data_IF_677295668136
#
_entry.id   IF_677295668136
#
_cell.length_a   1.000
_cell.length_b   1.000
_cell.length_c   1.000
_cell.angle_alpha   90.00
_cell.angle_beta   90.00
_cell.angle_gamma   90.00
#
_symmetry.space_group_name_H-M   'P 1'
#
loop_
_entity.id
_entity.type
_entity.pdbx_description
1 polymer ?
2 non-polymer ?
3 non-polymer ?
4 non-polymer ?
5 non-polymer ?
6 water ?
#
# COMPACT_ATOMS: atom_id res chain seq x y z
N UNK A 1 1.60 25.96 13.18
CA UNK A 1 0.19 25.57 12.88
C UNK A 1 0.13 24.56 11.73
N UNK A 2 -0.99 23.83 11.64
CA UNK A 2 -1.24 22.87 10.54
C UNK A 2 -1.27 23.57 9.18
N UNK A 3 -1.93 24.72 9.13
CA UNK A 3 -1.97 25.57 7.93
C UNK A 3 -0.60 26.10 7.44
N UNK A 4 0.38 26.17 8.34
CA UNK A 4 1.77 26.46 7.94
C UNK A 4 2.37 25.29 7.15
N UNK A 5 2.07 24.06 7.57
CA UNK A 5 2.46 22.86 6.83
C UNK A 5 1.86 22.82 5.42
N UNK A 6 0.61 23.26 5.30
CA UNK A 6 -0.10 23.31 4.01
C UNK A 6 0.51 24.34 3.04
N UNK A 7 0.88 25.51 3.56
CA UNK A 7 1.52 26.57 2.75
C UNK A 7 2.83 26.11 2.16
N UNK A 8 3.68 25.51 2.99
CA UNK A 8 4.96 24.94 2.57
C UNK A 8 4.80 23.86 1.49
N UNK A 9 3.81 22.99 1.68
CA UNK A 9 3.52 21.90 0.75
C UNK A 9 2.92 22.43 -0.56
N UNK A 10 1.90 23.27 -0.44
CA UNK A 10 1.23 23.86 -1.61
C UNK A 10 2.17 24.73 -2.43
N UNK A 11 3.03 25.50 -1.74
CA UNK A 11 4.03 26.34 -2.39
C UNK A 11 5.18 25.57 -3.05
N UNK A 12 5.59 24.44 -2.49
CA UNK A 12 6.81 23.75 -2.95
C UNK A 12 6.76 23.26 -4.41
N UNK A 13 7.93 23.01 -4.97
CA UNK A 13 8.07 22.40 -6.30
C UNK A 13 8.09 20.90 -6.07
N UNK A 14 7.43 20.16 -6.96
CA UNK A 14 7.30 18.73 -6.83
C UNK A 14 8.30 18.16 -7.82
N UNK A 15 9.43 17.62 -7.31
CA UNK A 15 10.40 17.04 -8.24
C UNK A 15 9.86 15.78 -8.91
N UNK A 16 10.49 15.38 -10.01
CA UNK A 16 10.01 14.28 -10.82
C UNK A 16 10.10 12.94 -10.10
N UNK A 17 9.42 11.94 -10.67
CA UNK A 17 9.44 10.57 -10.17
C UNK A 17 10.86 9.96 -10.16
N UNK A 18 11.66 10.31 -11.16
CA UNK A 18 13.06 9.83 -11.24
C UNK A 18 13.90 10.37 -10.09
N UNK A 19 13.87 11.68 -9.86
CA UNK A 19 14.59 12.31 -8.75
C UNK A 19 14.18 11.70 -7.39
N UNK A 20 12.88 11.48 -7.23
CA UNK A 20 12.30 10.96 -6.00
C UNK A 20 12.43 9.45 -5.81
N UNK A 21 12.82 8.74 -6.88
CA UNK A 21 13.14 7.29 -6.84
C UNK A 21 11.91 6.40 -6.62
N UNK A 22 10.73 6.97 -6.81
CA UNK A 22 9.47 6.28 -6.51
C UNK A 22 9.08 5.22 -7.54
N UNK A 23 9.80 5.18 -8.66
CA UNK A 23 9.62 4.14 -9.66
C UNK A 23 10.33 2.83 -9.31
N UNK A 24 11.20 2.87 -8.30
CA UNK A 24 12.02 1.72 -7.91
C UNK A 24 11.33 0.88 -6.84
N UNK A 25 11.22 -0.42 -7.08
CA UNK A 25 10.76 -1.36 -6.06
C UNK A 25 11.60 -1.35 -4.78
N UNK A 26 12.89 -0.99 -4.91
CA UNK A 26 13.81 -0.91 -3.79
C UNK A 26 13.62 0.33 -2.90
N UNK A 27 12.77 1.26 -3.32
CA UNK A 27 12.49 2.52 -2.59
C UNK A 27 12.46 2.40 -1.06
N UNK A 28 13.03 3.40 -0.40
CA UNK A 28 13.00 3.50 1.05
C UNK A 28 12.72 4.93 1.45
N UNK A 29 12.12 5.10 2.63
CA UNK A 29 11.66 6.40 3.08
C UNK A 29 12.37 6.88 4.35
N UNK A 30 13.33 6.12 4.86
CA UNK A 30 13.98 6.45 6.14
C UNK A 30 14.68 7.81 6.10
N UNK A 31 15.20 8.19 4.94
CA UNK A 31 15.88 9.48 4.78
C UNK A 31 14.95 10.69 4.48
N UNK A 32 13.64 10.48 4.45
CA UNK A 32 12.68 11.51 4.01
C UNK A 32 11.96 12.15 5.18
N UNK A 33 11.76 13.46 5.09
CA UNK A 33 10.90 14.16 6.02
C UNK A 33 9.43 13.88 5.70
N UNK A 34 8.54 14.21 6.64
CA UNK A 34 7.09 14.12 6.38
C UNK A 34 6.70 14.92 5.13
N UNK A 35 7.20 16.14 5.03
CA UNK A 35 6.97 16.98 3.85
C UNK A 35 7.41 16.29 2.54
N UNK A 36 8.59 15.67 2.57
CA UNK A 36 9.09 14.94 1.40
C UNK A 36 8.21 13.76 0.96
N UNK A 37 7.58 13.08 1.92
CA UNK A 37 6.66 11.99 1.58
C UNK A 37 5.39 12.54 0.93
N UNK A 38 4.90 13.66 1.45
CA UNK A 38 3.78 14.38 0.85
C UNK A 38 4.08 14.82 -0.58
N UNK A 39 5.31 15.21 -0.88
CA UNK A 39 5.71 15.54 -2.26
C UNK A 39 5.71 14.35 -3.17
N UNK A 40 6.25 13.23 -2.69
CA UNK A 40 6.28 11.97 -3.46
C UNK A 40 4.86 11.50 -3.76
N UNK A 41 3.97 11.71 -2.79
CA UNK A 41 2.55 11.37 -2.96
C UNK A 41 1.90 12.25 -4.06
N UNK A 42 2.21 13.55 -4.09
CA UNK A 42 1.70 14.42 -5.18
C UNK A 42 2.19 13.92 -6.53
N UNK A 43 3.47 13.59 -6.61
CA UNK A 43 4.07 13.10 -7.86
C UNK A 43 3.46 11.78 -8.32
N UNK A 44 3.10 10.90 -7.38
CA UNK A 44 2.33 9.67 -7.70
C UNK A 44 1.01 9.97 -8.41
N UNK A 45 0.16 10.78 -7.77
CA UNK A 45 -1.09 11.25 -8.38
C UNK A 45 -0.85 11.89 -9.76
N UNK A 46 0.10 12.80 -9.81
CA UNK A 46 0.42 13.55 -11.03
C UNK A 46 0.85 12.68 -12.21
N UNK A 47 1.81 11.77 -11.98
CA UNK A 47 2.37 10.93 -13.07
C UNK A 47 1.53 9.71 -13.41
N UNK A 48 0.47 9.45 -12.64
CA UNK A 48 -0.58 8.50 -13.05
C UNK A 48 -1.72 9.19 -13.82
N UNK A 49 -1.54 10.48 -14.16
CA UNK A 49 -2.52 11.30 -14.87
C UNK A 49 -3.83 11.54 -14.11
N UNK A 50 -3.82 11.33 -12.79
CA UNK A 50 -5.04 11.46 -11.98
C UNK A 50 -5.42 12.92 -11.73
N UNK A 51 -4.43 13.79 -11.54
CA UNK A 51 -4.67 15.23 -11.35
C UNK A 51 -5.28 15.82 -12.63
N UNK A 52 -4.68 15.51 -13.76
CA UNK A 52 -5.23 15.89 -15.07
C UNK A 52 -6.62 15.30 -15.31
N UNK A 53 -6.72 13.96 -15.40
CA UNK A 53 -7.96 13.28 -15.83
C UNK A 53 -9.20 13.48 -14.95
N UNK A 54 -9.00 13.82 -13.68
CA UNK A 54 -10.10 14.06 -12.73
C UNK A 54 -10.07 15.46 -12.11
N UNK A 55 -9.22 16.34 -12.64
CA UNK A 55 -9.29 17.79 -12.42
C UNK A 55 -9.21 18.15 -10.94
N UNK A 56 -8.15 17.70 -10.31
CA UNK A 56 -7.94 17.94 -8.89
C UNK A 56 -7.25 19.28 -8.77
N UNK A 57 -7.78 20.14 -7.91
CA UNK A 57 -7.12 21.39 -7.59
C UNK A 57 -5.96 21.09 -6.64
N UNK A 58 -4.81 21.70 -6.92
CA UNK A 58 -3.58 21.50 -6.16
C UNK A 58 -3.78 21.66 -4.66
N UNK A 59 -4.40 22.78 -4.28
CA UNK A 59 -4.70 23.09 -2.88
C UNK A 59 -5.54 22.00 -2.17
N UNK A 60 -6.43 21.34 -2.90
CA UNK A 60 -7.31 20.32 -2.34
C UNK A 60 -6.55 19.01 -2.08
N UNK A 61 -5.89 18.52 -3.12
CA UNK A 61 -4.97 17.38 -3.02
C UNK A 61 -3.97 17.51 -1.89
N UNK A 62 -3.30 18.65 -1.80
CA UNK A 62 -2.35 18.91 -0.72
C UNK A 62 -3.01 18.74 0.63
N UNK A 63 -4.16 19.38 0.81
CA UNK A 63 -4.90 19.32 2.09
C UNK A 63 -5.36 17.88 2.39
N UNK A 64 -5.81 17.17 1.36
CA UNK A 64 -6.21 15.77 1.49
C UNK A 64 -5.07 14.88 1.97
N UNK A 65 -3.92 14.97 1.30
CA UNK A 65 -2.74 14.19 1.67
C UNK A 65 -2.33 14.44 3.11
N UNK A 66 -2.42 15.70 3.55
CA UNK A 66 -2.05 16.07 4.92
C UNK A 66 -3.07 15.59 5.95
N UNK A 67 -4.34 15.53 5.55
CA UNK A 67 -5.43 15.01 6.42
C UNK A 67 -5.24 13.53 6.65
N UNK A 68 -4.98 12.83 5.55
CA UNK A 68 -4.63 11.41 5.57
C UNK A 68 -3.46 11.17 6.52
N UNK A 69 -2.36 11.90 6.31
CA UNK A 69 -1.17 11.75 7.16
C UNK A 69 -1.47 12.01 8.63
N UNK A 70 -2.27 13.04 8.93
CA UNK A 70 -2.67 13.33 10.32
C UNK A 70 -3.44 12.19 10.99
N UNK A 71 -4.25 11.45 10.24
CA UNK A 71 -5.08 10.37 10.80
C UNK A 71 -4.41 8.99 10.97
N UNK A 72 -3.10 8.90 10.77
CA UNK A 72 -2.30 7.78 11.28
C UNK A 72 -1.67 8.21 12.58
N UNK A 73 -1.38 7.23 13.43
CA UNK A 73 -0.81 7.46 14.75
C UNK A 73 0.70 7.18 14.74
N UNK A 74 1.49 8.24 14.95
CA UNK A 74 2.96 8.13 14.89
C UNK A 74 3.57 7.31 16.03
N UNK A 75 2.89 7.29 17.18
CA UNK A 75 3.29 6.42 18.29
C UNK A 75 3.10 4.91 18.04
N UNK A 76 2.35 4.55 16.99
CA UNK A 76 2.28 3.17 16.53
C UNK A 76 3.50 2.90 15.64
N UNK A 77 4.26 1.86 15.98
CA UNK A 77 5.62 1.69 15.47
C UNK A 77 5.69 1.40 13.97
N UNK A 78 4.80 0.56 13.47
CA UNK A 78 4.75 0.20 12.05
C UNK A 78 3.48 0.65 11.31
N UNK A 79 2.29 0.34 11.84
CA UNK A 79 1.02 0.69 11.18
C UNK A 79 0.73 2.18 11.37
N UNK A 80 1.42 2.99 10.56
CA UNK A 80 1.41 4.45 10.63
C UNK A 80 1.51 5.02 9.21
N UNK A 81 1.60 6.34 9.08
CA UNK A 81 1.70 7.00 7.78
C UNK A 81 2.77 6.41 6.86
N UNK A 82 3.96 6.12 7.38
CA UNK A 82 5.04 5.61 6.54
C UNK A 82 4.72 4.27 5.87
N UNK A 83 4.06 3.37 6.59
CA UNK A 83 3.61 2.11 5.99
C UNK A 83 2.62 2.35 4.86
N UNK A 84 1.69 3.26 5.09
CA UNK A 84 0.67 3.61 4.10
C UNK A 84 1.30 4.27 2.89
N UNK A 85 2.19 5.19 3.17
CA UNK A 85 2.99 5.86 2.14
C UNK A 85 3.76 4.85 1.30
N UNK A 86 4.49 3.95 1.96
CA UNK A 86 5.24 2.87 1.25
C UNK A 86 4.33 1.94 0.44
N UNK A 87 3.15 1.63 0.99
CA UNK A 87 2.16 0.81 0.30
C UNK A 87 1.74 1.48 -1.02
N UNK A 88 1.43 2.77 -0.95
CA UNK A 88 1.11 3.53 -2.15
C UNK A 88 2.29 3.63 -3.13
N UNK A 89 3.48 3.91 -2.60
CA UNK A 89 4.71 3.89 -3.42
C UNK A 89 4.86 2.57 -4.19
N UNK A 90 4.70 1.46 -3.50
CA UNK A 90 4.75 0.15 -4.18
C UNK A 90 3.69 0.00 -5.26
N UNK A 91 2.49 0.50 -5.02
CA UNK A 91 1.40 0.52 -6.03
C UNK A 91 1.84 1.30 -7.26
N UNK A 92 2.39 2.49 -7.04
CA UNK A 92 2.95 3.32 -8.12
C UNK A 92 4.01 2.58 -8.93
N UNK A 93 4.94 1.95 -8.23
CA UNK A 93 6.02 1.20 -8.86
C UNK A 93 5.48 0.00 -9.63
N UNK A 94 4.48 -0.68 -9.06
CA UNK A 94 3.83 -1.80 -9.74
C UNK A 94 3.10 -1.35 -11.00
N UNK A 95 2.52 -0.15 -10.97
CA UNK A 95 1.84 0.41 -12.14
C UNK A 95 2.85 0.82 -13.22
N UNK A 96 3.83 1.64 -12.85
CA UNK A 96 4.83 2.11 -13.80
C UNK A 96 5.86 1.04 -14.16
N UNK A 97 6.81 0.75 -13.26
CA UNK A 97 7.90 -0.21 -13.55
C UNK A 97 7.37 -1.62 -13.83
N UNK A 98 6.38 -2.05 -13.05
CA UNK A 98 5.73 -3.35 -13.24
C UNK A 98 4.74 -3.43 -14.41
N UNK A 99 4.49 -2.30 -15.08
CA UNK A 99 3.70 -2.24 -16.32
C UNK A 99 2.24 -2.70 -16.17
N UNK A 100 1.67 -2.51 -14.98
CA UNK A 100 0.28 -2.86 -14.71
C UNK A 100 -0.67 -1.71 -15.10
N UNK A 101 -0.15 -0.48 -15.16
CA UNK A 101 -0.95 0.69 -15.54
C UNK A 101 -1.88 0.47 -16.74
N UNK A 102 -1.35 -0.17 -17.78
CA UNK A 102 -2.09 -0.39 -19.03
C UNK A 102 -3.22 -1.43 -18.91
N UNK A 103 -3.08 -2.35 -17.96
CA UNK A 103 -4.09 -3.39 -17.72
C UNK A 103 -5.30 -2.92 -16.88
N UNK A 104 -5.37 -1.64 -16.51
CA UNK A 104 -6.43 -1.13 -15.64
C UNK A 104 -7.02 0.17 -16.15
N UNK A 105 -8.23 0.49 -15.70
CA UNK A 105 -8.86 1.75 -16.06
C UNK A 105 -8.34 2.85 -15.13
N UNK A 106 -8.51 4.10 -15.55
CA UNK A 106 -8.11 5.25 -14.74
C UNK A 106 -8.86 5.32 -13.41
N UNK A 107 -10.14 4.95 -13.42
CA UNK A 107 -10.93 4.92 -12.17
C UNK A 107 -10.39 3.87 -11.19
N UNK A 108 -9.99 2.72 -11.71
CA UNK A 108 -9.37 1.67 -10.90
C UNK A 108 -8.05 2.13 -10.31
N UNK A 109 -7.27 2.86 -11.09
CA UNK A 109 -5.96 3.37 -10.66
C UNK A 109 -6.09 4.42 -9.56
N UNK A 110 -7.00 5.36 -9.77
CA UNK A 110 -7.38 6.35 -8.75
C UNK A 110 -7.81 5.70 -7.43
N UNK A 111 -8.61 4.64 -7.53
CA UNK A 111 -9.15 3.95 -6.35
C UNK A 111 -8.05 3.22 -5.57
N UNK A 112 -7.19 2.50 -6.31
CA UNK A 112 -6.05 1.80 -5.72
C UNK A 112 -5.07 2.72 -5.01
N UNK A 113 -4.73 3.85 -5.64
CA UNK A 113 -3.81 4.80 -5.02
C UNK A 113 -4.39 5.41 -3.73
N UNK A 114 -5.68 5.78 -3.76
CA UNK A 114 -6.38 6.33 -2.60
C UNK A 114 -6.52 5.25 -1.51
N UNK A 115 -6.88 4.05 -1.94
CA UNK A 115 -7.03 2.93 -1.03
C UNK A 115 -5.69 2.57 -0.37
N UNK A 116 -4.64 2.45 -1.19
CA UNK A 116 -3.28 2.22 -0.67
C UNK A 116 -2.86 3.17 0.46
N UNK A 117 -3.08 4.46 0.26
CA UNK A 117 -2.74 5.49 1.27
C UNK A 117 -3.67 5.48 2.48
N UNK A 118 -4.91 5.03 2.28
CA UNK A 118 -5.95 5.07 3.31
C UNK A 118 -6.12 3.75 4.06
N UNK A 119 -5.47 2.69 3.58
CA UNK A 119 -5.88 1.31 3.95
C UNK A 119 -5.70 0.94 5.41
N UNK A 120 -4.94 1.72 6.17
CA UNK A 120 -4.69 1.46 7.58
C UNK A 120 -5.01 2.67 8.48
N UNK A 121 -5.81 3.63 7.99
CA UNK A 121 -6.12 4.87 8.75
C UNK A 121 -6.59 4.62 10.19
N UNK A 122 -6.04 5.38 11.13
CA UNK A 122 -6.40 5.32 12.55
C UNK A 122 -6.12 3.94 13.19
N UNK A 123 -5.13 3.22 12.65
CA UNK A 123 -4.69 1.95 13.24
C UNK A 123 -4.05 2.26 14.61
N UNK A 124 -4.38 1.46 15.61
CA UNK A 124 -3.94 1.69 17.00
C UNK A 124 -2.75 0.84 17.39
N UNK A 125 -2.66 -0.34 16.80
CA UNK A 125 -1.52 -1.23 16.90
C UNK A 125 -2.10 -2.60 17.11
N UNK A 126 -1.43 -3.63 16.58
CA UNK A 126 -1.93 -5.00 16.69
C UNK A 126 -2.38 -5.36 18.12
N UNK A 127 -1.60 -4.93 19.12
CA UNK A 127 -1.94 -5.16 20.53
C UNK A 127 -3.11 -4.32 21.02
N UNK A 128 -3.11 -3.02 20.72
CA UNK A 128 -4.15 -2.09 21.18
C UNK A 128 -5.46 -2.25 20.38
N UNK A 129 -6.12 -3.40 20.56
CA UNK A 129 -7.31 -3.75 19.79
C UNK A 129 -8.57 -3.75 20.66
N UNK A 130 -8.71 -2.75 21.52
CA UNK A 130 -9.91 -2.57 22.34
C UNK A 130 -10.91 -1.67 21.60
N UNK A 131 -12.11 -2.18 21.38
CA UNK A 131 -13.15 -1.50 20.58
C UNK A 131 -14.40 -1.32 21.45
N UNK A 132 -14.88 -0.08 21.52
CA UNK A 132 -16.10 0.31 22.26
C UNK A 132 -16.00 -0.02 23.75
N UNK A 143 -16.11 -13.02 12.23
CA UNK A 143 -14.93 -12.32 11.73
C UNK A 143 -15.26 -10.99 11.06
N UNK A 144 -15.88 -11.07 9.87
CA UNK A 144 -16.32 -9.92 9.04
C UNK A 144 -15.34 -8.72 8.84
N UNK A 145 -14.04 -8.93 9.10
CA UNK A 145 -13.00 -7.92 8.93
C UNK A 145 -13.32 -6.53 9.51
N UNK A 146 -13.56 -6.48 10.82
CA UNK A 146 -14.00 -5.25 11.50
C UNK A 146 -13.05 -4.04 11.37
N UNK A 147 -11.75 -4.28 11.45
CA UNK A 147 -10.73 -3.21 11.42
C UNK A 147 -10.68 -2.44 10.11
N UNK A 148 -10.84 -3.17 9.02
CA UNK A 148 -10.75 -2.62 7.67
C UNK A 148 -12.00 -1.80 7.35
N UNK A 149 -13.15 -2.21 7.87
CA UNK A 149 -14.35 -1.37 7.83
C UNK A 149 -14.10 -0.01 8.48
N UNK A 150 -13.42 0.00 9.62
CA UNK A 150 -13.06 1.27 10.29
C UNK A 150 -12.06 2.11 9.48
N UNK A 151 -11.13 1.44 8.78
CA UNK A 151 -10.18 2.15 7.92
C UNK A 151 -10.88 2.80 6.75
N UNK A 152 -11.82 2.08 6.15
CA UNK A 152 -12.65 2.66 5.09
C UNK A 152 -13.53 3.82 5.58
N UNK A 153 -14.17 3.67 6.74
CA UNK A 153 -14.94 4.77 7.33
C UNK A 153 -14.11 6.05 7.46
N UNK A 154 -12.90 5.90 7.98
CA UNK A 154 -11.95 7.01 8.07
C UNK A 154 -11.65 7.59 6.70
N UNK A 155 -11.33 6.72 5.74
CA UNK A 155 -11.05 7.14 4.38
C UNK A 155 -12.18 8.03 3.86
N UNK A 156 -13.40 7.50 3.91
CA UNK A 156 -14.61 8.22 3.46
C UNK A 156 -14.81 9.55 4.19
N UNK A 157 -14.71 9.54 5.52
CA UNK A 157 -14.78 10.75 6.33
C UNK A 157 -13.83 11.86 5.82
N UNK A 158 -12.61 11.48 5.43
CA UNK A 158 -11.62 12.43 4.91
C UNK A 158 -11.95 12.87 3.50
N UNK A 159 -12.24 11.91 2.62
CA UNK A 159 -12.73 12.22 1.27
C UNK A 159 -13.94 13.18 1.19
N UNK A 160 -14.77 13.21 2.23
CA UNK A 160 -15.95 14.11 2.31
C UNK A 160 -15.72 15.39 3.10
N UNK A 161 -14.53 15.58 3.66
CA UNK A 161 -14.25 16.73 4.52
C UNK A 161 -14.13 17.99 3.66
N UNK A 162 -14.58 19.14 4.19
CA UNK A 162 -14.43 20.40 3.45
C UNK A 162 -12.97 20.68 3.07
N UNK A 163 -12.73 20.98 1.80
CA UNK A 163 -11.38 21.28 1.31
C UNK A 163 -10.56 20.09 0.88
N UNK A 164 -11.00 18.87 1.22
CA UNK A 164 -10.23 17.65 0.97
C UNK A 164 -10.84 16.78 -0.12
N UNK A 165 -11.86 17.27 -0.83
CA UNK A 165 -12.65 16.41 -1.70
C UNK A 165 -12.02 16.23 -3.07
N UNK A 166 -10.98 15.40 -3.11
CA UNK A 166 -10.23 15.13 -4.34
C UNK A 166 -11.01 14.42 -5.44
N UNK A 167 -12.22 13.93 -5.14
CA UNK A 167 -13.07 13.28 -6.14
C UNK A 167 -14.26 14.14 -6.60
N UNK A 168 -14.28 15.43 -6.23
CA UNK A 168 -15.38 16.33 -6.62
C UNK A 168 -15.53 16.44 -8.15
N UNK A 169 -14.43 16.32 -8.89
CA UNK A 169 -14.45 16.35 -10.33
C UNK A 169 -15.05 15.15 -11.04
N UNK A 170 -15.28 14.06 -10.32
CA UNK A 170 -15.93 12.88 -10.88
C UNK A 170 -17.43 13.14 -11.02
N UNK A 171 -18.06 12.44 -11.96
CA UNK A 171 -19.53 12.43 -12.02
C UNK A 171 -20.07 11.59 -10.86
N UNK A 172 -21.38 11.64 -10.67
CA UNK A 172 -22.03 10.82 -9.63
C UNK A 172 -21.76 9.32 -9.85
N UNK A 173 -21.87 8.86 -11.10
CA UNK A 173 -21.66 7.44 -11.42
C UNK A 173 -20.20 7.02 -11.20
N UNK A 174 -19.27 7.83 -11.70
CA UNK A 174 -17.84 7.62 -11.47
C UNK A 174 -17.48 7.58 -9.97
N UNK A 175 -18.10 8.47 -9.20
CA UNK A 175 -17.91 8.52 -7.75
C UNK A 175 -18.33 7.22 -7.03
N UNK A 176 -19.49 6.68 -7.40
CA UNK A 176 -20.00 5.46 -6.76
C UNK A 176 -19.18 4.21 -7.12
N UNK A 177 -18.74 4.14 -8.38
CA UNK A 177 -17.87 3.07 -8.84
C UNK A 177 -16.52 3.13 -8.09
N UNK A 178 -15.90 4.31 -8.12
CA UNK A 178 -14.62 4.53 -7.43
C UNK A 178 -14.72 4.21 -5.93
N UNK A 179 -15.78 4.66 -5.27
CA UNK A 179 -16.03 4.32 -3.85
C UNK A 179 -16.19 2.83 -3.59
N UNK A 180 -16.89 2.15 -4.49
CA UNK A 180 -17.03 0.69 -4.44
C UNK A 180 -15.65 0.03 -4.53
N UNK A 181 -14.86 0.42 -5.52
CA UNK A 181 -13.52 -0.14 -5.68
C UNK A 181 -12.61 0.18 -4.48
N UNK A 182 -12.63 1.43 -3.99
CA UNK A 182 -11.85 1.80 -2.80
C UNK A 182 -12.20 0.93 -1.59
N UNK A 183 -13.51 0.72 -1.38
CA UNK A 183 -14.01 -0.11 -0.28
C UNK A 183 -13.50 -1.55 -0.37
N UNK A 184 -13.74 -2.18 -1.52
CA UNK A 184 -13.23 -3.52 -1.81
C UNK A 184 -11.74 -3.62 -1.54
N UNK A 185 -11.00 -2.62 -2.02
CA UNK A 185 -9.54 -2.61 -1.97
C UNK A 185 -9.00 -2.55 -0.55
N UNK A 186 -9.60 -1.70 0.29
CA UNK A 186 -9.22 -1.60 1.70
C UNK A 186 -9.63 -2.87 2.45
N UNK A 187 -10.81 -3.41 2.15
CA UNK A 187 -11.25 -4.67 2.75
C UNK A 187 -10.36 -5.86 2.37
N UNK A 188 -9.80 -5.85 1.16
CA UNK A 188 -8.84 -6.88 0.71
C UNK A 188 -7.56 -6.96 1.57
N UNK A 189 -7.19 -5.86 2.24
CA UNK A 189 -6.04 -5.85 3.15
C UNK A 189 -6.24 -6.61 4.47
N UNK A 190 -7.44 -7.17 4.69
CA UNK A 190 -7.64 -8.21 5.72
C UNK A 190 -7.03 -9.50 5.19
N UNK A 191 -5.98 -9.98 5.84
CA UNK A 191 -5.30 -11.20 5.37
C UNK A 191 -6.20 -12.43 5.38
N UNK A 192 -7.17 -12.49 6.30
CA UNK A 192 -8.23 -13.50 6.28
C UNK A 192 -8.96 -13.58 4.94
N UNK A 193 -9.28 -12.42 4.35
CA UNK A 193 -9.86 -12.39 2.99
C UNK A 193 -8.85 -12.82 1.95
N UNK A 194 -7.60 -12.38 2.08
CA UNK A 194 -6.53 -12.81 1.17
C UNK A 194 -6.39 -14.35 1.18
N UNK A 195 -6.34 -14.91 2.38
CA UNK A 195 -6.24 -16.37 2.55
C UNK A 195 -7.44 -17.11 1.94
N UNK A 196 -8.63 -16.51 2.04
CA UNK A 196 -9.85 -17.11 1.49
C UNK A 196 -9.93 -17.05 -0.03
N UNK A 197 -9.45 -15.97 -0.65
CA UNK A 197 -9.60 -15.74 -2.08
C UNK A 197 -8.40 -16.17 -2.95
N UNK A 198 -7.24 -16.38 -2.33
CA UNK A 198 -5.99 -16.59 -3.11
C UNK A 198 -5.96 -17.89 -3.93
N UNK A 199 -6.50 -18.98 -3.36
CA UNK A 199 -6.58 -20.27 -4.04
C UNK A 199 -7.11 -20.16 -5.45
N UNK A 200 -8.22 -19.44 -5.61
CA UNK A 200 -8.85 -19.21 -6.92
C UNK A 200 -7.90 -18.50 -7.86
N UNK A 201 -7.27 -17.44 -7.38
CA UNK A 201 -6.31 -16.66 -8.16
C UNK A 201 -5.17 -17.55 -8.66
N UNK A 202 -4.59 -18.35 -7.74
CA UNK A 202 -3.50 -19.25 -8.09
C UNK A 202 -3.93 -20.33 -9.08
N UNK A 203 -5.11 -20.93 -8.88
CA UNK A 203 -5.64 -21.95 -9.81
C UNK A 203 -5.94 -21.35 -11.19
N UNK A 204 -6.46 -20.12 -11.23
CA UNK A 204 -6.70 -19.41 -12.50
C UNK A 204 -5.42 -19.03 -13.26
N UNK A 205 -4.33 -18.82 -12.54
CA UNK A 205 -3.00 -18.58 -13.15
C UNK A 205 -2.33 -19.91 -13.52
N UNK A 206 -2.49 -20.93 -12.67
CA UNK A 206 -1.93 -22.26 -12.92
C UNK A 206 -2.49 -22.88 -14.21
N UNK A 207 -3.81 -22.74 -14.41
CA UNK A 207 -4.51 -23.30 -15.58
C UNK A 207 -4.41 -22.45 -16.86
N UNK A 208 -3.74 -21.29 -16.77
CA UNK A 208 -3.60 -20.36 -17.90
C UNK A 208 -4.97 -19.78 -18.35
N UNK A 209 -5.93 -19.70 -17.43
CA UNK A 209 -7.28 -19.20 -17.71
C UNK A 209 -7.50 -17.76 -17.26
N UNK A 210 -6.43 -17.04 -16.92
CA UNK A 210 -6.56 -15.70 -16.31
C UNK A 210 -6.92 -14.65 -17.36
N UNK A 211 -7.94 -13.86 -17.06
CA UNK A 211 -8.53 -12.91 -18.01
C UNK A 211 -9.11 -11.70 -17.27
N UNK A 212 -8.42 -10.56 -17.39
CA UNK A 212 -8.83 -9.33 -16.69
C UNK A 212 -10.10 -8.68 -17.26
N UNK A 213 -10.48 -9.05 -18.49
CA UNK A 213 -11.75 -8.61 -19.07
C UNK A 213 -12.97 -9.12 -18.29
N UNK A 214 -12.85 -10.29 -17.66
CA UNK A 214 -13.87 -10.80 -16.74
C UNK A 214 -13.92 -9.91 -15.48
N UNK A 215 -15.08 -9.27 -15.19
CA UNK A 215 -15.21 -8.43 -13.99
C UNK A 215 -14.86 -9.07 -12.64
N UNK A 216 -15.21 -10.35 -12.45
CA UNK A 216 -14.88 -11.04 -11.20
C UNK A 216 -13.36 -11.23 -11.03
N UNK A 217 -12.69 -11.59 -12.11
CA UNK A 217 -11.23 -11.79 -12.11
C UNK A 217 -10.46 -10.47 -11.97
N UNK A 218 -11.04 -9.36 -12.42
CA UNK A 218 -10.46 -8.03 -12.23
C UNK A 218 -10.47 -7.64 -10.76
N UNK A 219 -11.65 -7.74 -10.14
CA UNK A 219 -11.83 -7.49 -8.71
C UNK A 219 -10.87 -8.32 -7.85
N UNK A 220 -10.79 -9.62 -8.17
CA UNK A 220 -9.87 -10.55 -7.50
C UNK A 220 -8.41 -10.08 -7.61
N UNK A 221 -8.02 -9.63 -8.81
CA UNK A 221 -6.66 -9.12 -9.07
C UNK A 221 -6.37 -7.82 -8.32
N UNK A 222 -7.33 -6.90 -8.33
CA UNK A 222 -7.23 -5.65 -7.55
C UNK A 222 -6.99 -5.94 -6.07
N UNK A 223 -7.71 -6.91 -5.52
CA UNK A 223 -7.51 -7.35 -4.14
C UNK A 223 -6.11 -7.94 -3.90
N UNK A 224 -5.64 -8.78 -4.81
CA UNK A 224 -4.33 -9.44 -4.66
C UNK A 224 -3.19 -8.43 -4.79
N UNK A 225 -3.38 -7.45 -5.68
CA UNK A 225 -2.42 -6.37 -5.86
C UNK A 225 -2.30 -5.53 -4.58
N UNK A 226 -3.44 -5.26 -3.95
CA UNK A 226 -3.45 -4.50 -2.70
C UNK A 226 -2.62 -5.19 -1.64
N UNK A 227 -2.81 -6.52 -1.51
CA UNK A 227 -2.05 -7.31 -0.54
C UNK A 227 -0.55 -7.32 -0.87
N UNK A 228 -0.23 -7.41 -2.16
CA UNK A 228 1.17 -7.41 -2.60
C UNK A 228 1.88 -6.12 -2.17
N UNK A 229 1.18 -4.99 -2.34
CA UNK A 229 1.70 -3.69 -1.93
C UNK A 229 1.77 -3.55 -0.41
N UNK A 230 0.70 -3.98 0.26
CA UNK A 230 0.59 -3.94 1.72
C UNK A 230 1.75 -4.70 2.39
N UNK A 231 2.09 -5.87 1.85
CA UNK A 231 3.17 -6.69 2.41
C UNK A 231 4.57 -6.43 1.82
N UNK A 232 4.72 -5.47 0.90
CA UNK A 232 5.95 -5.29 0.09
C UNK A 232 7.24 -4.92 0.86
N UNK A 233 7.12 -4.52 2.11
CA UNK A 233 8.30 -4.36 2.96
C UNK A 233 9.16 -5.63 3.04
N UNK A 234 8.52 -6.78 2.85
CA UNK A 234 9.18 -8.09 2.82
C UNK A 234 10.06 -8.30 1.57
N UNK A 235 9.88 -7.45 0.55
CA UNK A 235 10.63 -7.55 -0.71
C UNK A 235 11.86 -6.64 -0.75
N UNK A 236 11.98 -5.74 0.22
CA UNK A 236 12.98 -4.67 0.14
C UNK A 236 14.40 -5.22 0.26
N UNK A 237 15.41 -4.43 -0.13
CA UNK A 237 16.80 -4.88 0.10
C UNK A 237 17.09 -5.15 1.58
N UNK A 238 17.99 -6.11 1.83
CA UNK A 238 18.17 -6.70 3.16
C UNK A 238 18.25 -5.70 4.34
N UNK A 239 19.14 -4.68 4.27
CA UNK A 239 19.19 -3.72 5.38
C UNK A 239 17.89 -2.95 5.59
N UNK A 240 17.14 -2.71 4.51
CA UNK A 240 15.83 -2.05 4.61
C UNK A 240 14.83 -3.01 5.27
N UNK A 241 14.74 -4.22 4.72
CA UNK A 241 13.92 -5.32 5.30
C UNK A 241 14.17 -5.55 6.81
N UNK A 242 15.43 -5.64 7.22
CA UNK A 242 15.80 -5.83 8.64
C UNK A 242 15.20 -4.77 9.55
N UNK A 243 15.26 -3.52 9.10
CA UNK A 243 14.78 -2.37 9.88
C UNK A 243 13.26 -2.34 9.95
N UNK A 244 12.60 -2.67 8.83
CA UNK A 244 11.15 -2.76 8.78
C UNK A 244 10.64 -3.96 9.60
N UNK A 245 11.38 -5.07 9.57
CA UNK A 245 11.11 -6.21 10.47
C UNK A 245 11.21 -5.80 11.94
N UNK A 246 12.21 -4.98 12.24
CA UNK A 246 12.43 -4.44 13.59
C UNK A 246 11.24 -3.60 14.07
N UNK A 247 10.70 -2.73 13.21
CA UNK A 247 9.49 -1.96 13.52
C UNK A 247 8.26 -2.85 13.78
N UNK A 248 8.04 -3.82 12.90
CA UNK A 248 6.94 -4.77 13.06
C UNK A 248 7.06 -5.43 14.44
N UNK A 249 8.24 -5.93 14.76
CA UNK A 249 8.53 -6.55 16.06
C UNK A 249 8.26 -5.65 17.26
N UNK A 250 8.60 -4.36 17.16
CA UNK A 250 8.34 -3.40 18.24
C UNK A 250 6.84 -3.23 18.48
N UNK A 251 6.03 -3.34 17.43
CA UNK A 251 4.57 -3.24 17.55
C UNK A 251 3.97 -4.55 18.08
N UNK A 252 4.40 -5.68 17.52
CA UNK A 252 3.93 -7.02 17.94
C UNK A 252 4.29 -7.37 19.38
N UNK A 253 5.45 -6.90 19.86
CA UNK A 253 5.90 -7.14 21.24
C UNK A 253 5.55 -5.99 22.18
N UNK A 254 6.24 -4.86 21.99
CA UNK A 254 6.40 -3.86 23.04
C UNK A 254 5.23 -2.90 23.23
N UNK A 255 4.16 -3.05 22.44
CA UNK A 255 2.95 -2.25 22.58
C UNK A 255 3.25 -0.75 22.38
N UNK A 256 3.96 -0.46 21.29
CA UNK A 256 4.33 0.91 20.93
C UNK A 256 4.47 1.06 19.42
N UNK A 274 16.86 -13.85 23.20
CA UNK A 274 15.55 -14.45 23.43
C UNK A 274 14.47 -13.95 22.47
N UNK A 275 14.43 -12.63 22.26
CA UNK A 275 13.47 -12.01 21.32
C UNK A 275 13.97 -12.25 19.89
N UNK A 276 15.25 -11.92 19.68
CA UNK A 276 15.93 -12.12 18.40
C UNK A 276 16.18 -13.59 18.00
N UNK A 277 16.08 -14.52 18.95
CA UNK A 277 16.16 -15.96 18.65
C UNK A 277 15.07 -16.42 17.67
N UNK A 278 13.82 -16.16 18.04
CA UNK A 278 12.65 -16.64 17.27
C UNK A 278 12.36 -15.86 15.98
N UNK A 279 12.75 -14.58 15.93
CA UNK A 279 12.37 -13.69 14.81
C UNK A 279 12.74 -14.24 13.43
N UNK A 280 13.99 -14.71 13.23
CA UNK A 280 14.33 -15.25 11.92
C UNK A 280 13.42 -16.39 11.42
N UNK A 281 13.04 -17.32 12.30
CA UNK A 281 12.18 -18.44 11.89
C UNK A 281 10.77 -17.98 11.50
N UNK A 282 10.26 -17.00 12.20
CA UNK A 282 8.96 -16.45 11.90
C UNK A 282 8.92 -15.75 10.58
N UNK A 283 10.01 -15.13 10.23
CA UNK A 283 10.10 -14.41 9.00
C UNK A 283 10.13 -15.36 7.84
N UNK A 284 10.60 -16.57 8.06
CA UNK A 284 10.65 -17.56 7.02
C UNK A 284 9.28 -18.13 6.92
N UNK A 285 8.68 -18.40 8.06
CA UNK A 285 7.30 -18.85 8.17
C UNK A 285 6.31 -17.95 7.44
N UNK A 286 6.44 -16.65 7.68
CA UNK A 286 5.60 -15.63 7.04
C UNK A 286 5.82 -15.56 5.53
N UNK A 287 7.08 -15.67 5.10
CA UNK A 287 7.40 -15.64 3.68
C UNK A 287 6.79 -16.84 2.95
N UNK A 288 6.92 -18.04 3.52
CA UNK A 288 6.39 -19.25 2.90
C UNK A 288 4.87 -19.31 2.91
N UNK A 289 4.29 -19.02 4.07
CA UNK A 289 2.84 -19.07 4.25
C UNK A 289 2.12 -18.06 3.37
N UNK A 290 2.55 -16.79 3.43
CA UNK A 290 1.80 -15.67 2.88
C UNK A 290 2.39 -15.09 1.59
N UNK A 291 3.70 -14.83 1.59
CA UNK A 291 4.28 -13.93 0.60
C UNK A 291 4.72 -14.56 -0.72
N UNK A 292 5.45 -15.68 -0.69
CA UNK A 292 6.05 -16.23 -1.92
C UNK A 292 5.05 -16.47 -3.06
N UNK A 293 3.99 -17.21 -2.78
CA UNK A 293 3.01 -17.56 -3.81
C UNK A 293 2.41 -16.31 -4.45
N UNK A 294 2.08 -15.32 -3.63
CA UNK A 294 1.54 -14.05 -4.10
C UNK A 294 2.46 -13.35 -5.10
N UNK A 295 3.73 -13.20 -4.75
CA UNK A 295 4.71 -12.55 -5.63
C UNK A 295 5.04 -13.42 -6.85
N UNK A 296 5.06 -14.74 -6.67
CA UNK A 296 5.15 -15.67 -7.82
C UNK A 296 3.98 -15.49 -8.79
N UNK A 297 2.77 -15.40 -8.24
CA UNK A 297 1.55 -15.22 -9.02
C UNK A 297 1.54 -13.90 -9.77
N UNK A 298 1.88 -12.83 -9.08
CA UNK A 298 1.94 -11.50 -9.65
C UNK A 298 2.95 -11.42 -10.80
N UNK A 299 4.06 -12.15 -10.67
CA UNK A 299 5.08 -12.19 -11.72
C UNK A 299 4.58 -12.90 -12.98
N UNK A 300 3.80 -13.96 -12.81
CA UNK A 300 3.13 -14.60 -13.95
C UNK A 300 2.17 -13.65 -14.66
N UNK A 301 1.43 -12.83 -13.89
CA UNK A 301 0.55 -11.80 -14.46
C UNK A 301 1.34 -10.73 -15.23
N UNK A 302 2.45 -10.26 -14.64
CA UNK A 302 3.34 -9.32 -15.31
C UNK A 302 4.79 -9.56 -14.89
N UNK A 303 5.60 -10.06 -15.82
CA UNK A 303 7.00 -10.41 -15.55
C UNK A 303 7.83 -9.27 -14.94
N UNK A 304 7.47 -8.02 -15.26
CA UNK A 304 8.21 -6.85 -14.75
C UNK A 304 8.03 -6.56 -13.26
N UNK A 305 7.08 -7.25 -12.61
CA UNK A 305 6.98 -7.32 -11.14
C UNK A 305 7.90 -8.35 -10.48
N UNK A 306 8.83 -8.93 -11.26
CA UNK A 306 9.83 -9.90 -10.77
C UNK A 306 10.68 -9.42 -9.57
N UNK A 307 11.12 -8.14 -9.59
CA UNK A 307 11.96 -7.64 -8.48
C UNK A 307 11.36 -7.79 -7.08
N UNK A 308 10.03 -7.77 -6.97
CA UNK A 308 9.33 -8.04 -5.70
C UNK A 308 9.51 -9.49 -5.25
N UNK A 309 9.34 -10.42 -6.19
CA UNK A 309 9.56 -11.84 -5.93
C UNK A 309 11.05 -12.10 -5.60
N UNK A 310 11.92 -11.56 -6.45
CA UNK A 310 13.36 -11.69 -6.28
C UNK A 310 13.81 -11.21 -4.90
N UNK A 311 13.44 -9.98 -4.56
CA UNK A 311 13.73 -9.39 -3.25
C UNK A 311 13.18 -10.18 -2.08
N UNK A 312 12.00 -10.78 -2.27
CA UNK A 312 11.39 -11.64 -1.25
C UNK A 312 12.20 -12.93 -1.06
N UNK A 313 12.63 -13.56 -2.15
CA UNK A 313 13.51 -14.75 -2.09
C UNK A 313 14.85 -14.48 -1.42
N UNK A 314 15.45 -13.34 -1.75
CA UNK A 314 16.75 -12.95 -1.18
C UNK A 314 16.66 -12.73 0.32
N UNK A 315 15.54 -12.17 0.76
CA UNK A 315 15.26 -12.01 2.18
C UNK A 315 14.98 -13.34 2.89
N UNK A 316 14.37 -14.29 2.18
CA UNK A 316 14.12 -15.64 2.73
C UNK A 316 15.45 -16.34 3.00
N UNK A 317 16.34 -16.33 2.01
CA UNK A 317 17.71 -16.84 2.14
C UNK A 317 18.42 -16.27 3.39
N UNK A 318 18.31 -14.96 3.59
CA UNK A 318 19.04 -14.27 4.66
C UNK A 318 18.47 -14.59 6.04
N UNK A 319 17.15 -14.62 6.15
CA UNK A 319 16.50 -14.98 7.42
C UNK A 319 16.72 -16.45 7.79
N UNK A 320 16.64 -17.32 6.79
CA UNK A 320 16.90 -18.75 6.97
C UNK A 320 18.32 -19.00 7.48
N UNK A 321 19.31 -18.34 6.87
CA UNK A 321 20.71 -18.41 7.34
C UNK A 321 20.85 -18.01 8.80
N UNK A 322 20.19 -16.92 9.19
CA UNK A 322 20.14 -16.49 10.59
C UNK A 322 19.42 -17.52 11.47
N UNK A 323 18.35 -18.11 10.94
CA UNK A 323 17.58 -19.13 11.67
C UNK A 323 18.38 -20.40 12.00
N UNK A 324 19.37 -20.73 11.17
CA UNK A 324 20.28 -21.86 11.42
C UNK A 324 21.48 -21.51 12.33
N UNK A 325 21.43 -20.36 13.01
CA UNK A 325 22.49 -19.89 13.91
C UNK A 325 23.78 -19.61 13.13
N UNK A 326 23.80 -18.46 12.44
CA UNK A 326 24.97 -18.05 11.66
C UNK A 326 26.07 -17.50 12.57
#
# INVERSE_FOLDING_TARGET
>A
EETRELQSLAAAVVPSAQTLKITDFSFSDFELSDLETALCTIRMFTDLNLVQNFQMKHEVLCRWILSVKKNYRKNVAYHNWRHAFNTAQCMFAALKAGKIQNKLTDLEILALLIAALSHDLDHRGVNNSYIQRSEHPLAQLYCHSIMEHHHFDQCLMILNSPGNQILSGLSIEEYKTTLKIIKQAILATDLALYIKRRGEFFELIRKNQFNLEDPHQKELFLAMLMTACDLSAITKPWPIQQRIAELVATEFFDQGDRERKELNIEPTDLMNREKKNKIPSMQVGFIDAICLQLYEALTHVSEDCFPLLDGCRKNRQKWQALAEQQ
#
